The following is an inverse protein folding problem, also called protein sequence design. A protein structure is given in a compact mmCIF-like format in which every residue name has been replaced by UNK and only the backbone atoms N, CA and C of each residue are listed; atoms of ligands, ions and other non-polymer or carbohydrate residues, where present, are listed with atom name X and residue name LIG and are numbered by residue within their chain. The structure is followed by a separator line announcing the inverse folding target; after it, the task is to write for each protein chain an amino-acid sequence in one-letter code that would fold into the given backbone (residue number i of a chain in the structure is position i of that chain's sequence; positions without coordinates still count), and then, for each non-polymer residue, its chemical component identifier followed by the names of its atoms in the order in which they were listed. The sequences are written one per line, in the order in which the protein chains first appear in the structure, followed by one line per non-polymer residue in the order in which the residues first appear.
data_IF_722768324685
#
_entry.id   IF_722768324685
#
_cell.length_a   1.000
_cell.length_b   1.000
_cell.length_c   1.000
_cell.angle_alpha   90.00
_cell.angle_beta   90.00
_cell.angle_gamma   90.00
#
_symmetry.space_group_name_H-M   'P 1'
#
loop_
_entity.id
_entity.type
_entity.pdbx_description
1 polymer ?
#
# COMPACT_ATOMS: atom_id res chain seq x y z
N UNK A 1 6.54 -16.43 -6.71
CA UNK A 1 7.04 -15.31 -7.00
C UNK A 1 6.57 -14.98 -8.11
N UNK A 2 6.60 -15.73 -9.28
CA UNK A 2 6.24 -15.74 -10.81
C UNK A 2 4.96 -14.91 -11.27
N UNK A 3 3.73 -15.30 -10.46
CA UNK A 3 2.12 -14.82 -10.51
C UNK A 3 2.42 -13.56 -9.97
N UNK A 4 3.30 -12.70 -9.06
CA UNK A 4 3.07 -11.66 -9.04
C UNK A 4 3.75 -10.84 -10.05
N UNK A 5 4.82 -11.33 -11.23
CA UNK A 5 5.70 -10.71 -11.79
C UNK A 5 5.17 -10.20 -13.19
N UNK A 6 4.30 -11.78 -13.39
CA UNK A 6 3.25 -11.62 -14.44
C UNK A 6 2.22 -10.59 -14.11
N UNK A 7 1.78 -10.73 -13.18
CA UNK A 7 0.40 -9.84 -13.16
C UNK A 7 1.42 -7.92 -12.95
N UNK A 8 2.38 -7.86 -12.52
CA UNK A 8 2.77 -6.87 -12.28
C UNK A 8 2.84 -6.08 -13.91
N UNK A 9 3.74 -7.10 -15.02
CA UNK A 9 3.71 -6.76 -16.25
C UNK A 9 2.56 -7.02 -17.18
N UNK A 10 1.18 -7.99 -16.69
CA UNK A 10 0.35 -8.02 -17.25
C UNK A 10 -0.50 -6.14 -17.14
N UNK A 11 -0.37 -5.68 -16.39
CA UNK A 11 -0.61 -4.45 -15.89
C UNK A 11 -0.31 -3.34 -16.72
N UNK A 12 0.55 -3.64 -17.26
CA UNK A 12 0.86 -2.32 -18.27
C UNK A 12 1.63 -1.58 -17.89
N UNK A 13 1.42 -1.08 -16.30
CA UNK A 13 2.23 -0.24 -15.67
C UNK A 13 3.40 -0.42 -15.24
N UNK A 14 4.38 1.09 -15.55
CA UNK A 14 5.37 0.96 -14.93
C UNK A 14 5.90 0.84 -13.30
N UNK A 15 6.57 -0.59 -12.65
CA UNK A 15 6.50 -0.78 -11.53
C UNK A 15 7.80 -0.98 -10.62
N UNK A 16 8.31 -0.12 -9.55
CA UNK A 16 9.21 -0.27 -8.51
C UNK A 16 8.96 -1.82 -7.73
N UNK A 17 9.36 -2.60 -7.68
CA UNK A 17 9.49 -3.87 -7.23
C UNK A 17 10.71 -4.20 -5.91
N UNK A 18 10.50 -4.27 -5.17
CA UNK A 18 11.30 -4.68 -4.14
C UNK A 18 11.00 -6.24 -3.51
N UNK A 19 12.21 -6.72 -3.85
CA UNK A 19 12.48 -8.17 -3.37
C UNK A 19 13.89 -8.63 -2.84
N UNK A 20 13.58 -9.08 -1.52
CA UNK A 20 14.73 -9.03 -0.19
C UNK A 20 15.51 -10.45 -0.62
N UNK A 21 16.75 -10.52 -0.82
CA UNK A 21 17.64 -11.72 -1.00
C UNK A 21 16.87 -12.94 -0.28
N UNK A 22 16.29 -12.87 0.94
CA UNK A 22 15.54 -13.69 1.57
C UNK A 22 14.63 -14.10 1.38
N UNK A 23 13.95 -13.70 0.37
CA UNK A 23 12.53 -13.94 -0.03
C UNK A 23 12.84 -14.60 -1.29
N UNK A 24 14.04 -14.45 -2.53
CA UNK A 24 14.15 -14.81 -3.51
C UNK A 24 14.25 -16.07 -3.51
N UNK A 25 13.55 -17.28 -4.24
CA UNK A 25 13.59 -18.77 -4.37
C UNK A 25 14.98 -18.61 -5.84
N UNK A 26 15.60 -19.49 -5.34
CA UNK A 26 17.23 -19.52 -6.19
C UNK A 26 16.73 -19.25 -7.86
N UNK A 27 15.68 -19.75 -8.71
CA UNK A 27 15.20 -19.93 -9.96
C UNK A 27 14.40 -19.24 -10.36
N UNK A 28 14.02 -18.39 -9.72
CA UNK A 28 13.37 -17.11 -10.15
C UNK A 28 13.61 -15.31 -10.87
N UNK A 29 14.27 -15.95 -12.25
CA UNK A 29 14.85 -14.75 -13.51
C UNK A 29 13.57 -13.87 -13.24
N UNK A 30 14.28 -12.28 -12.12
CA UNK A 30 13.37 -11.27 -12.28
C UNK A 30 13.70 -10.32 -13.41
N UNK A 31 13.17 -9.65 -14.18
CA UNK A 31 13.20 -9.42 -15.48
C UNK A 31 12.54 -7.69 -15.33
N UNK A 32 13.58 -6.70 -15.35
CA UNK A 32 12.78 -5.59 -15.51
C UNK A 32 12.56 -5.39 -16.93
N UNK A 33 10.66 -5.24 -16.81
CA UNK A 33 10.12 -4.83 -17.84
C UNK A 33 10.53 -3.18 -18.42
N UNK A 34 9.87 -3.05 -19.58
CA UNK A 34 10.28 -1.72 -20.18
C UNK A 34 9.67 -0.74 -18.52
N UNK A 35 10.87 0.55 -18.31
CA UNK A 35 10.41 1.91 -17.42
C UNK A 35 10.33 1.04 -15.64
N UNK A 36 10.98 -0.37 -15.44
CA UNK A 36 10.29 -1.08 -14.23
C UNK A 36 11.82 -1.67 -13.85
N UNK A 37 11.63 -1.63 -12.43
CA UNK A 37 13.17 -1.52 -11.56
C UNK A 37 12.63 -2.81 -10.38
N UNK A 38 13.69 -3.68 -10.19
CA UNK A 38 14.15 -4.56 -9.46
C UNK A 38 14.71 -4.51 -8.04
N UNK A 39 14.75 -4.39 -7.23
CA UNK A 39 15.43 -4.06 -5.92
C UNK A 39 15.29 -4.78 -4.77
N UNK A 40 16.45 -4.70 -4.17
CA UNK A 40 16.35 -5.58 -2.78
C UNK A 40 15.93 -4.30 -1.28
N UNK A 41 15.93 -3.51 -2.05
CA UNK A 41 15.95 -2.48 -0.46
C UNK A 41 15.31 -0.92 -1.08
N UNK A 42 14.49 -0.42 -0.57
CA UNK A 42 14.10 1.02 -1.40
C UNK A 42 13.69 1.58 0.31
N UNK A 43 13.87 2.99 0.24
CA UNK A 43 13.82 4.20 1.16
C UNK A 43 11.94 3.95 0.96
N UNK A 44 11.32 3.68 1.63
CA UNK A 44 9.69 3.12 1.84
C UNK A 44 9.19 4.60 1.26
N UNK A 45 9.52 5.35 2.08
CA UNK A 45 8.72 6.77 3.19
C UNK A 45 9.38 7.41 1.71
N UNK A 46 10.89 7.79 1.18
CA UNK A 46 10.96 8.62 0.05
C UNK A 46 10.11 8.08 -1.30
N UNK A 47 10.01 7.07 -1.73
CA UNK A 47 9.25 6.54 -2.35
C UNK A 47 7.55 6.86 -2.30
N UNK A 48 7.06 6.75 -2.04
CA UNK A 48 5.88 6.93 -1.20
C UNK A 48 5.80 8.39 -1.12
N UNK A 49 6.08 9.07 -1.18
CA UNK A 49 6.23 10.73 -1.02
C UNK A 49 6.70 11.04 -2.97
N UNK A 50 7.23 10.16 -3.01
CA UNK A 50 7.50 10.83 -4.76
C UNK A 50 5.62 10.91 -6.14
N UNK A 51 5.70 11.77 -6.27
CA UNK A 51 4.46 12.23 -7.19
C UNK A 51 4.00 10.97 -8.64
N UNK A 52 5.07 10.42 -8.74
CA UNK A 52 5.35 9.50 -9.29
C UNK A 52 4.28 8.26 -9.24
N UNK A 53 4.42 8.03 -7.44
CA UNK A 53 3.69 6.57 -7.33
C UNK A 53 1.86 6.85 -7.41
N UNK A 54 1.70 5.73 -8.22
CA UNK A 54 0.00 5.82 -8.25
C UNK A 54 -0.53 4.86 -7.76
N UNK A 55 0.00 3.75 -6.84
CA UNK A 55 -0.54 2.82 -6.57
C UNK A 55 0.89 2.13 -5.52
N UNK A 56 0.03 1.52 -4.06
CA UNK A 56 1.13 0.80 -3.37
C UNK A 56 0.34 -0.47 -3.42
N UNK A 57 0.96 -1.87 -3.77
CA UNK A 57 0.90 -3.23 -3.35
C UNK A 57 1.57 -3.23 -1.98
N UNK A 58 0.70 -3.95 -0.77
CA UNK A 58 0.96 -4.03 0.37
C UNK A 58 0.68 -5.07 1.32
N UNK A 59 0.99 -5.81 1.94
CA UNK A 59 0.54 -6.84 2.91
C UNK A 59 -0.45 -6.32 3.88
N UNK A 60 -0.44 -5.00 3.68
CA UNK A 60 -1.14 -3.97 5.22
C UNK A 60 -0.90 -4.14 6.67
N UNK A 61 0.71 -4.36 6.59
CA UNK A 61 1.21 -3.88 7.46
C UNK A 61 0.92 -2.78 8.40
N UNK A 62 0.53 -2.58 9.36
CA UNK A 62 -0.05 -1.11 10.17
C UNK A 62 1.04 0.77 9.61
N UNK A 63 2.31 -0.05 9.73
CA UNK A 63 3.38 1.04 9.29
C UNK A 63 3.11 1.63 8.17
N UNK A 64 3.26 0.75 7.08
CA UNK A 64 2.94 0.67 5.86
C UNK A 64 1.95 1.77 5.42
N UNK A 65 0.75 0.83 6.55
CA UNK A 65 -0.82 1.56 5.77
C UNK A 65 -0.67 3.09 6.13
N UNK A 66 -0.32 3.09 7.45
CA UNK A 66 0.17 4.94 7.80
C UNK A 66 0.77 5.38 7.14
N UNK A 67 2.34 4.99 6.39
CA UNK A 67 2.52 5.68 5.33
C UNK A 67 2.05 6.03 4.10
N UNK A 68 1.52 5.36 3.63
CA UNK A 68 0.47 5.09 2.51
C UNK A 68 -0.56 6.14 2.62
N UNK A 69 -1.12 6.14 3.81
CA UNK A 69 -2.35 7.11 4.05
C UNK A 69 -1.73 8.78 4.28
N UNK A 70 -0.54 8.47 4.42
CA UNK A 70 -0.10 9.95 5.20
C UNK A 70 0.50 10.64 3.85
N UNK A 71 0.84 10.33 2.84
CA UNK A 71 0.82 10.42 2.11
C UNK A 71 -0.16 10.01 0.44
N UNK A 72 -1.22 10.22 1.07
CA UNK A 72 -2.31 9.45 0.17
C UNK A 72 -2.20 8.81 -0.93
N UNK A 73 -1.45 7.81 -1.17
CA UNK A 73 -1.12 6.92 -1.90
C UNK A 73 -1.95 5.68 -1.94
N UNK A 74 -3.06 5.07 -2.66
CA UNK A 74 -4.13 4.15 -2.71
C UNK A 74 -3.45 3.00 -2.49
N UNK A 75 -4.29 1.58 -2.30
CA UNK A 75 -3.54 0.54 -1.98
C UNK A 75 -4.19 -0.97 -2.56
N UNK A 76 -3.20 -1.61 -3.08
CA UNK A 76 -3.72 -3.08 -3.32
C UNK A 76 -3.39 -3.69 -2.29
N UNK A 77 -4.29 -4.15 -1.26
CA UNK A 77 -4.14 -5.03 -0.08
C UNK A 77 -3.92 -6.34 -0.31
N UNK A 78 -2.56 -7.15 -0.03
CA UNK A 78 -2.47 -8.25 0.24
C UNK A 78 -2.13 -8.70 1.21
N UNK A 79 -2.88 -9.28 2.42
CA UNK A 79 -2.76 -9.46 3.33
C UNK A 79 -2.15 -10.45 3.65
N UNK A 80 -0.84 -11.17 4.23
CA UNK A 80 -0.53 -12.03 4.54
C UNK A 80 -0.72 -13.04 5.62
N UNK A 81 -0.14 -12.07 7.13
CA UNK A 81 -0.41 -12.88 8.39
C UNK A 81 -1.02 -11.65 9.68
N UNK A 82 -1.20 -12.20 10.57
CA UNK A 82 -1.75 -11.48 11.83
C UNK A 82 -2.52 -10.41 11.75
N UNK A 83 -2.73 -8.87 12.02
CA UNK A 83 -3.45 -8.11 12.20
C UNK A 83 -3.98 -7.54 10.66
N UNK A 84 -2.75 -8.18 9.71
CA UNK A 84 -3.02 -7.44 8.45
C UNK A 84 -4.07 -7.50 7.94
N UNK A 85 -5.41 -8.59 7.76
CA UNK A 85 -6.69 -8.95 7.17
C UNK A 85 -7.54 -8.11 7.69
N UNK A 86 -7.46 -7.48 8.96
CA UNK A 86 -8.17 -6.36 9.68
C UNK A 86 -7.99 -5.27 8.94
N UNK A 87 -6.52 -4.51 8.93
CA UNK A 87 -5.86 -3.89 8.34
C UNK A 87 -6.47 -3.38 6.94
N UNK A 88 -6.37 -4.39 5.93
CA UNK A 88 -6.66 -4.98 4.56
C UNK A 88 -8.44 -4.37 4.85
N UNK A 89 -8.86 -5.05 5.92
CA UNK A 89 -10.65 -4.42 5.63
C UNK A 89 -10.65 -3.01 5.82
N UNK A 90 -10.40 -2.37 6.55
CA UNK A 90 -9.60 -0.76 7.34
C UNK A 90 -9.63 -0.42 5.48
N UNK A 91 -9.06 -0.29 5.02
CA UNK A 91 -8.24 0.22 4.03
C UNK A 91 -9.73 0.37 2.74
N UNK A 92 -10.28 -0.88 2.41
CA UNK A 92 -11.54 -1.06 1.89
C UNK A 92 -12.54 0.04 2.48
N UNK A 93 -12.97 -0.35 3.55
CA UNK A 93 -13.60 0.76 4.13
C UNK A 93 -13.82 2.19 4.08
N UNK A 94 -12.20 2.41 4.14
CA UNK A 94 -11.88 3.80 4.12
C UNK A 94 -11.81 4.39 2.46
N UNK A 95 -12.40 3.52 1.91
CA UNK A 95 -12.39 3.73 -0.22
C UNK A 95 -10.82 4.16 -0.30
N UNK A 96 -9.87 3.66 0.02
CA UNK A 96 -8.42 4.00 -0.06
C UNK A 96 -7.64 2.78 -1.14
N UNK A 97 -8.05 1.51 -1.46
CA UNK A 97 -7.35 0.55 -2.05
C UNK A 97 -8.86 -0.67 -2.36
N UNK A 98 -8.10 -1.55 -2.27
CA UNK A 98 -9.03 -3.13 -2.75
C UNK A 98 -8.36 -3.92 -2.11
N UNK A 99 -8.97 -5.04 -1.68
CA UNK A 99 -8.08 -6.08 -1.01
C UNK A 99 -7.90 -6.93 -1.93
N UNK A 100 -7.03 -7.75 -2.56
CA UNK A 100 -6.44 -8.72 -3.50
C UNK A 100 -6.83 -10.14 -2.74
N UNK A 101 -8.13 -10.98 -3.56
CA UNK A 101 -8.21 -12.01 -3.05
C UNK A 101 -7.48 -13.46 -3.59
N UNK A 102 -7.08 -14.18 -2.48
CA UNK A 102 -5.72 -15.39 -2.35
C UNK A 102 -6.81 -16.40 -2.39
N UNK A 103 -6.21 -17.21 -3.64
CA UNK A 103 -6.64 -18.65 -3.76
C UNK A 103 -6.70 -19.57 -2.26
N UNK A 104 -7.21 -20.71 -2.27
CA UNK A 104 -7.38 -21.59 -0.88
C UNK A 104 -6.05 -22.32 -0.42
N UNK A 105 -5.11 -21.89 -1.23
CA UNK A 105 -3.51 -22.01 -1.38
C UNK A 105 -3.02 -21.10 -0.78
N UNK A 106 -3.45 -19.74 -0.36
CA UNK A 106 -2.76 -18.39 -0.30
C UNK A 106 -2.01 -17.91 -1.19
N UNK A 107 -2.50 -17.97 -2.02
CA UNK A 107 -1.52 -17.88 -3.26
C UNK A 107 -2.20 -16.66 -4.07
N UNK A 108 -1.77 -15.43 -4.63
CA UNK A 108 -2.30 -14.70 -5.38
C UNK A 108 -2.14 -14.55 -6.91
N UNK A 109 -2.81 -14.72 -7.83
CA UNK A 109 -2.98 -15.27 -9.34
C UNK A 109 -3.03 -13.62 -9.58
N UNK A 110 -2.26 -13.87 -10.83
CA UNK A 110 -1.66 -12.52 -11.87
C UNK A 110 -3.05 -11.67 -12.01
N UNK A 111 -3.99 -12.83 -12.62
CA UNK A 111 -5.27 -12.29 -13.07
C UNK A 111 -5.68 -10.78 -11.48
N UNK A 112 -5.85 -11.79 -10.86
CA UNK A 112 -6.50 -10.82 -9.92
C UNK A 112 -5.48 -9.69 -9.23
N UNK A 113 -4.17 -9.49 -9.64
CA UNK A 113 -3.56 -8.63 -9.08
C UNK A 113 -3.34 -7.42 -10.43
N UNK A 114 -3.47 -7.78 -11.51
CA UNK A 114 -3.96 -7.00 -12.80
C UNK A 114 -5.40 -6.19 -12.61
N UNK A 115 -6.48 -7.00 -12.36
CA UNK A 115 -7.63 -6.42 -12.01
C UNK A 115 -7.51 -5.47 -10.94
N UNK A 116 -6.99 -5.85 -10.02
CA UNK A 116 -7.06 -4.85 -8.50
C UNK A 116 -5.98 -3.59 -9.17
N UNK A 117 -5.31 -3.79 -9.97
CA UNK A 117 -4.20 -2.77 -9.98
C UNK A 117 -5.01 -1.53 -11.34
N UNK A 118 -5.86 -2.37 -11.92
CA UNK A 118 -6.82 -1.74 -13.01
C UNK A 118 -7.72 -0.82 -12.10
N UNK A 119 -8.44 -1.39 -11.54
CA UNK A 119 -9.43 -1.08 -10.44
C UNK A 119 -8.76 0.35 -9.89
N UNK A 120 -7.71 0.46 -9.33
CA UNK A 120 -6.99 1.52 -8.34
C UNK A 120 -6.73 2.28 -9.35
N UNK A 121 -5.60 2.35 -10.33
CA UNK A 121 -5.26 3.31 -11.91
C UNK A 121 -5.77 3.75 -13.00
N UNK A 122 -7.02 2.64 -13.21
CA UNK A 122 -7.53 3.06 -14.52
C UNK A 122 -8.38 4.14 -14.29
N UNK A 123 -8.90 4.22 -15.30
CA UNK A 123 -9.56 5.68 -15.73
C UNK A 123 -11.50 5.20 -15.32
N UNK A 124 -11.67 4.37 -14.32
CA UNK A 124 -12.86 4.09 -14.46
C UNK A 124 -13.15 5.24 -12.85
N UNK A 125 -14.61 5.26 -12.87
CA UNK A 125 -14.84 5.86 -11.67
C UNK A 125 -15.05 4.89 -10.24
N UNK A 126 -14.71 4.01 -9.94
CA UNK A 126 -14.00 3.43 -8.92
C UNK A 126 -12.08 3.91 -8.46
N UNK A 127 -11.60 3.82 -9.78
CA UNK A 127 -10.04 4.24 -9.41
C UNK A 127 -10.30 5.41 -9.32
N UNK A 128 -10.61 6.73 -9.70
CA UNK A 128 -11.41 8.11 -9.44
C UNK A 128 -11.70 8.51 -8.01
N UNK A 129 -12.66 7.67 -7.87
CA UNK A 129 -13.02 7.43 -6.08
C UNK A 129 -11.73 7.13 -4.78
N UNK A 130 -11.11 6.15 -5.71
CA UNK A 130 -9.69 5.16 -4.82
C UNK A 130 -9.06 6.83 -4.41
N UNK A 131 -8.53 7.57 -5.55
CA UNK A 131 -7.40 7.94 -5.35
C UNK A 131 -7.94 9.57 -4.89
N UNK A 132 -8.92 9.89 -4.85
CA UNK A 132 -9.42 11.04 -4.41
C UNK A 132 -9.87 11.01 -2.76
N UNK A 133 -10.26 9.70 -2.61
CA UNK A 133 -10.43 9.47 -1.01
C UNK A 133 -8.87 9.13 -0.04
N UNK A 134 -8.04 8.59 -0.90
CA UNK A 134 -6.90 8.32 -0.72
C UNK A 134 -5.70 9.84 -0.27
N UNK A 135 -6.08 11.07 -0.88
CA UNK A 135 -5.80 12.66 -0.67
C UNK A 135 -6.77 13.23 0.64
N UNK A 136 -8.21 12.77 0.82
CA UNK A 136 -8.68 13.29 1.39
C UNK A 136 -7.69 12.22 3.04
N UNK A 137 -7.68 11.48 3.14
CA UNK A 137 -7.14 10.87 4.34
C UNK A 137 -5.44 11.07 4.19
N UNK A 138 -4.64 11.62 3.53
CA UNK A 138 -3.55 12.59 3.52
C UNK A 138 -3.82 13.18 4.09
N UNK A 139 -4.64 14.37 3.84
CA UNK A 139 -5.11 15.49 4.48
C UNK A 139 -5.25 15.57 5.89
N UNK A 140 -6.63 14.69 6.23
CA UNK A 140 -6.44 14.13 7.26
C UNK A 140 -5.14 13.75 8.34
N UNK A 141 -4.61 13.06 8.18
CA UNK A 141 -3.28 12.42 8.61
C UNK A 141 -2.64 14.23 8.81
N UNK A 142 -2.28 14.65 7.93
CA UNK A 142 -1.53 15.71 8.01
C UNK A 142 -1.99 17.09 9.44
N UNK A 143 -3.46 16.77 9.14
CA UNK A 143 -4.01 18.06 10.10
C UNK A 143 -4.21 17.34 11.57
N UNK A 144 -3.95 15.60 11.58
CA UNK A 144 -4.63 15.17 13.23
C UNK A 144 -2.99 15.42 14.08
N UNK A 145 -2.03 15.61 13.30
CA UNK A 145 -0.29 15.95 13.87
C UNK A 145 0.06 17.38 13.97
N UNK A 146 1.16 17.96 14.71
CA UNK A 146 1.90 19.42 14.67
C UNK A 146 0.43 20.34 15.19
N UNK A 147 0.17 20.03 16.16
CA UNK A 147 -1.39 20.94 16.78
C UNK A 147 -2.62 20.64 16.37
N UNK A 148 -2.71 19.10 16.07
CA UNK A 148 -3.93 18.37 15.61
C UNK A 148 -4.75 17.52 16.86
N UNK A 149 -5.40 16.63 16.22
CA UNK A 149 -6.31 15.64 17.18
C UNK A 149 -4.93 14.91 18.19
N UNK A 150 -4.32 14.06 17.37
CA UNK A 150 -3.08 13.31 17.93
C UNK A 150 -2.03 14.10 18.69
N UNK A 151 -1.84 15.60 18.46
CA UNK A 151 -1.09 16.11 18.98
C UNK A 151 -1.81 16.44 20.58
N UNK A 152 -2.65 17.02 20.82
CA UNK A 152 -3.58 17.26 21.68
C UNK A 152 -4.15 16.18 22.68
N UNK A 153 -4.54 14.51 21.82
CA UNK A 153 -4.56 13.59 22.87
C UNK A 153 -3.43 13.16 23.44
N UNK A 154 -1.98 13.63 23.04
CA UNK A 154 -1.26 13.39 23.49
C UNK A 154 -0.49 13.97 24.25
N UNK A 155 -0.52 15.58 25.01
CA UNK A 155 -0.93 16.14 25.17
C UNK A 155 -1.26 15.99 26.89
N UNK A 156 -2.95 16.04 26.42
CA UNK A 156 -3.39 15.43 27.81
C UNK A 156 -3.32 14.22 28.32
N UNK A 157 -2.59 13.52 27.77
CA UNK A 157 -2.63 11.96 28.28
C UNK A 157 -0.99 12.62 29.15
N UNK A 158 -0.13 13.25 28.75
CA UNK A 158 0.88 13.94 29.59
C UNK A 158 0.74 14.12 31.09
N UNK A 159 -0.26 15.45 30.94
CA UNK A 159 -0.97 15.72 31.73
C UNK A 159 -1.54 14.70 32.68
N UNK A 160 -2.15 13.91 32.33
CA UNK A 160 -2.58 12.89 33.16
C UNK A 160 -1.60 11.82 34.13
N UNK A 161 -0.67 12.07 33.23
CA UNK A 161 0.62 10.36 33.52
C UNK A 161 1.64 11.65 35.16
N UNK A 162 1.21 12.99 35.03
CA UNK A 162 2.59 13.59 35.65
C UNK A 162 1.89 14.09 36.92
N UNK A 163 0.42 14.27 37.07
CA UNK A 163 -0.44 14.41 38.02
C UNK A 163 -0.14 13.28 39.56
N UNK A 164 0.83 12.80 39.30
CA UNK A 164 1.60 11.71 40.65
C UNK A 164 2.37 12.21 41.50
#
# INVERSE_FOLDING_TARGET
MEEMQCGLKASGHPYLWVVRKNNREEEVVLDEGHDSMVVQWCNQVQVLSHPSIGCFVTHCGWNSTLESLAYGVPMVAIPQWTDQDTNARMVVEWGTGVRAEVNKEGVLKREVLESCLETVMGNGECGIKIRQNAKVWEEKAKMAVRGGSSDHNFKDFLEKTTRV
#
